data_IF_942138353186
#
_entry.id   IF_942138353186
#
_cell.length_a   1.000
_cell.length_b   1.000
_cell.length_c   1.000
_cell.angle_alpha   90.00
_cell.angle_beta   90.00
_cell.angle_gamma   90.00
#
_symmetry.space_group_name_H-M   'P 1'
#
loop_
_entity.id
_entity.type
_entity.pdbx_description
1 polymer ?
#
# COMPACT_ATOMS: atom_id res chain seq x y z
N UNK A 1 -69.50 55.90 67.15
CA UNK A 1 -69.41 56.86 65.43
C UNK A 1 -68.64 56.61 64.98
N UNK A 2 -68.67 55.71 63.85
CA UNK A 2 -68.25 55.85 62.58
C UNK A 2 -66.26 55.84 62.70
N UNK A 3 -66.04 55.14 61.45
CA UNK A 3 -66.18 54.69 60.37
C UNK A 3 -65.08 53.94 60.04
N UNK A 4 -64.98 52.36 59.16
CA UNK A 4 -64.08 51.53 58.76
C UNK A 4 -63.44 51.91 57.28
N UNK A 5 -62.40 51.83 57.58
CA UNK A 5 -61.69 51.30 56.23
C UNK A 5 -60.57 50.30 55.83
N UNK A 6 -60.72 49.16 55.47
CA UNK A 6 -59.92 48.08 54.81
C UNK A 6 -59.00 48.20 54.20
N UNK A 7 -57.70 48.03 54.03
CA UNK A 7 -56.64 48.24 53.07
C UNK A 7 -56.87 46.41 52.37
N UNK A 8 -56.93 46.79 50.73
CA UNK A 8 -56.77 45.88 49.95
C UNK A 8 -55.37 44.96 49.88
N UNK A 9 -54.92 43.65 50.37
CA UNK A 9 -53.81 42.77 49.94
C UNK A 9 -53.47 42.62 48.35
N UNK A 10 -53.02 43.15 47.93
CA UNK A 10 -52.65 42.87 46.20
C UNK A 10 -51.75 41.01 46.83
N UNK A 11 -52.24 40.32 46.08
CA UNK A 11 -51.45 39.15 46.48
C UNK A 11 -50.25 39.28 44.63
N UNK A 12 -49.53 39.25 44.67
CA UNK A 12 -47.93 39.30 43.95
C UNK A 12 -47.99 37.65 43.06
N UNK A 13 -48.57 37.62 42.36
CA UNK A 13 -47.81 36.12 41.95
C UNK A 13 -46.57 36.39 40.99
N UNK A 14 -45.45 35.85 41.81
CA UNK A 14 -44.14 35.21 41.00
C UNK A 14 -44.54 34.24 40.19
N UNK A 15 -44.35 34.64 38.60
CA UNK A 15 -44.14 33.46 37.60
C UNK A 15 -42.61 33.45 37.59
N UNK A 16 -42.32 31.96 38.04
CA UNK A 16 -41.26 31.54 37.81
C UNK A 16 -40.80 30.71 36.52
N UNK A 17 -40.26 31.75 35.13
CA UNK A 17 -39.75 31.01 33.40
C UNK A 17 -38.57 29.83 34.02
N UNK A 18 -38.90 29.02 33.97
CA UNK A 18 -38.14 28.05 33.52
C UNK A 18 -37.48 28.63 32.43
N UNK A 19 -36.17 29.04 31.97
CA UNK A 19 -35.55 28.45 30.57
C UNK A 19 -35.40 27.26 30.55
N UNK A 20 -35.77 26.65 29.85
CA UNK A 20 -35.10 25.13 28.98
C UNK A 20 -34.02 25.59 27.91
N UNK A 21 -32.84 25.49 28.50
CA UNK A 21 -31.17 25.32 27.94
C UNK A 21 -31.57 24.33 27.28
N UNK A 22 -32.28 24.64 25.80
CA UNK A 22 -32.11 23.46 24.81
C UNK A 22 -30.57 23.23 24.35
N UNK A 23 -30.00 22.34 24.42
CA UNK A 23 -28.60 22.57 23.96
C UNK A 23 -28.54 22.07 22.92
N UNK A 24 -28.96 22.38 21.59
CA UNK A 24 -28.14 21.46 20.06
C UNK A 24 -26.84 20.90 20.12
N UNK A 25 -26.59 19.87 20.90
CA UNK A 25 -24.77 19.34 20.39
C UNK A 25 -25.16 18.88 18.99
N UNK A 26 -24.59 20.41 17.78
CA UNK A 26 -24.32 19.94 17.15
C UNK A 26 -23.03 19.11 16.76
N UNK A 27 -23.52 17.72 16.16
CA UNK A 27 -23.13 17.01 15.99
C UNK A 27 -22.24 17.44 14.59
N UNK A 28 -21.08 17.97 14.80
CA UNK A 28 -20.07 18.34 13.44
C UNK A 28 -19.45 16.82 12.68
N UNK A 29 -20.79 16.16 11.60
CA UNK A 29 -19.94 15.57 10.86
C UNK A 29 -18.98 16.36 10.11
N UNK A 30 -17.82 15.83 10.77
CA UNK A 30 -16.35 16.24 10.21
C UNK A 30 -16.32 15.20 8.96
N UNK A 31 -17.03 15.69 8.09
CA UNK A 31 -16.50 14.81 6.38
C UNK A 31 -15.24 14.79 6.32
N UNK A 32 -14.87 13.47 5.67
CA UNK A 32 -12.95 13.35 5.02
C UNK A 32 -13.36 14.43 4.24
N UNK A 33 -12.02 15.52 4.43
CA UNK A 33 -11.90 16.50 3.30
C UNK A 33 -11.86 15.69 1.86
N UNK A 34 -11.80 16.33 0.66
CA UNK A 34 -11.54 16.22 -0.38
C UNK A 34 -10.51 15.70 -0.48
N UNK A 35 -10.53 14.13 -1.42
CA UNK A 35 -9.17 13.62 -1.63
C UNK A 35 -8.56 14.59 -2.49
N UNK A 36 -7.35 14.88 -2.16
CA UNK A 36 -6.51 15.86 -3.46
C UNK A 36 -6.00 14.41 -4.86
N UNK A 37 -6.05 15.16 -5.71
CA UNK A 37 -5.77 14.06 -7.37
C UNK A 37 -4.92 15.33 -7.62
N UNK A 38 -3.81 14.37 -7.61
CA UNK A 38 -2.38 14.89 -8.06
C UNK A 38 -1.88 13.95 -9.60
N UNK A 39 -1.03 14.55 -10.50
CA UNK A 39 -0.07 14.04 -11.39
C UNK A 39 1.24 13.39 -10.38
N UNK A 40 1.60 12.56 -11.16
CA UNK A 40 3.30 11.93 -10.72
C UNK A 40 4.27 12.94 -11.28
N UNK A 41 4.82 13.39 -10.66
CA UNK A 41 5.90 14.71 -11.41
C UNK A 41 6.97 14.01 -12.69
N UNK A 42 6.68 15.16 -13.51
CA UNK A 42 7.58 14.75 -14.49
C UNK A 42 7.06 13.72 -15.90
N UNK A 43 5.76 13.33 -15.81
CA UNK A 43 5.00 12.18 -16.33
C UNK A 43 5.73 10.73 -15.82
N UNK A 44 5.97 10.74 -14.56
CA UNK A 44 6.66 9.64 -14.24
C UNK A 44 5.63 8.46 -13.73
N UNK A 45 5.92 7.11 -14.21
CA UNK A 45 4.53 6.18 -13.81
C UNK A 45 4.97 5.54 -12.64
N UNK A 46 4.23 4.63 -12.09
CA UNK A 46 4.42 3.59 -10.97
C UNK A 46 4.59 3.99 -9.75
N UNK A 47 3.95 5.31 -9.17
CA UNK A 47 4.37 6.03 -8.28
C UNK A 47 4.27 4.93 -7.00
N UNK A 48 4.89 5.06 -6.13
CA UNK A 48 4.78 4.71 -4.60
C UNK A 48 4.53 6.46 -3.39
N UNK A 49 3.69 5.93 -2.27
CA UNK A 49 3.80 6.67 -1.83
C UNK A 49 3.53 6.64 -0.31
N UNK A 50 4.02 7.76 0.56
CA UNK A 50 4.43 7.05 2.05
C UNK A 50 4.17 8.59 2.81
N UNK A 51 3.84 8.41 3.72
CA UNK A 51 3.67 9.40 4.93
C UNK A 51 4.41 9.48 6.26
N UNK A 52 5.66 10.12 6.44
CA UNK A 52 6.58 10.28 7.17
C UNK A 52 5.97 10.64 8.73
N UNK A 53 7.35 9.72 9.37
CA UNK A 53 6.61 10.10 10.99
C UNK A 53 6.35 11.58 11.22
N UNK A 54 7.18 12.40 9.82
CA UNK A 54 7.43 14.57 9.75
C UNK A 54 6.16 14.82 9.43
N UNK A 55 5.39 14.09 8.77
CA UNK A 55 3.82 14.41 8.05
C UNK A 55 4.57 14.60 6.14
N UNK A 56 5.52 14.51 6.21
CA UNK A 56 6.02 14.77 4.22
C UNK A 56 5.42 13.20 3.77
N UNK A 57 4.73 13.90 2.49
CA UNK A 57 4.50 13.03 1.61
C UNK A 57 5.96 12.17 0.90
N UNK A 58 5.95 11.24 0.76
CA UNK A 58 7.58 10.31 0.33
C UNK A 58 6.75 10.20 -1.06
N UNK A 59 7.44 10.34 -2.00
CA UNK A 59 7.16 9.56 -3.96
C UNK A 59 7.96 9.10 -4.10
N UNK A 60 8.20 8.14 -4.39
CA UNK A 60 9.20 7.02 -5.69
C UNK A 60 8.01 6.89 -7.02
N UNK A 61 8.65 7.05 -8.37
CA UNK A 61 8.45 6.91 -9.50
C UNK A 61 9.73 6.33 -10.22
N UNK A 62 8.87 6.15 -11.33
CA UNK A 62 9.52 5.72 -12.46
C UNK A 62 10.03 6.70 -14.07
N UNK A 63 10.53 6.70 -13.96
CA UNK A 63 10.95 7.61 -15.47
C UNK A 63 11.96 6.83 -16.17
N UNK A 64 11.30 7.65 -18.20
CA UNK A 64 11.77 6.90 -19.09
C UNK A 64 11.33 5.74 -19.73
N UNK A 65 12.12 4.87 -20.66
CA UNK A 65 11.88 3.63 -21.49
C UNK A 65 11.22 2.60 -19.99
N UNK A 66 10.19 2.04 -20.21
CA UNK A 66 9.39 0.92 -18.80
C UNK A 66 10.58 0.28 -19.01
N UNK A 67 11.34 -0.38 -20.15
CA UNK A 67 12.14 -1.70 -20.62
C UNK A 67 13.90 -1.33 -19.68
N UNK A 68 13.90 0.14 -19.36
CA UNK A 68 15.13 0.37 -19.34
C UNK A 68 15.48 1.70 -18.82
N UNK A 69 14.26 2.25 -17.42
CA UNK A 69 14.66 3.47 -17.28
C UNK A 69 15.21 4.26 -15.88
N UNK A 70 14.78 5.20 -15.26
CA UNK A 70 15.13 5.20 -13.96
C UNK A 70 14.14 5.69 -12.83
N UNK A 71 14.95 5.72 -11.51
CA UNK A 71 13.89 6.10 -10.50
C UNK A 71 14.07 7.16 -9.78
N UNK A 72 13.27 7.86 -9.57
CA UNK A 72 13.22 9.19 -8.81
C UNK A 72 12.36 8.78 -7.38
N UNK A 73 13.34 9.59 -6.25
CA UNK A 73 12.61 9.75 -4.95
C UNK A 73 12.60 11.29 -4.69
N UNK A 74 11.50 11.79 -4.37
CA UNK A 74 10.86 13.49 -3.74
C UNK A 74 10.48 13.27 -2.88
N UNK A 75 10.15 14.37 -2.17
CA UNK A 75 8.91 14.69 -0.95
C UNK A 75 8.44 15.95 -1.23
N UNK A 76 7.57 15.92 -0.37
CA UNK A 76 6.85 17.53 -0.09
C UNK A 76 6.29 17.76 1.36
N UNK A 77 6.40 18.63 2.18
CA UNK A 77 5.74 18.85 3.26
C UNK A 77 3.90 18.59 2.86
N UNK A 78 3.76 18.23 4.20
CA UNK A 78 1.74 17.97 4.02
C UNK A 78 1.37 19.71 3.85
N UNK A 79 0.07 19.57 2.86
CA UNK A 79 0.09 20.68 2.53
C UNK A 79 0.57 21.85 1.91
N UNK A 80 2.04 21.69 1.02
CA UNK A 80 2.70 22.37 0.32
C UNK A 80 2.00 21.96 -1.30
N UNK A 81 2.48 22.84 -1.63
CA UNK A 81 2.11 23.05 -3.45
C UNK A 81 3.09 22.22 -4.70
N UNK A 82 3.97 22.28 -3.73
CA UNK A 82 5.88 21.59 -4.79
C UNK A 82 6.23 20.05 -3.91
N UNK A 83 6.50 19.80 -4.65
CA UNK A 83 7.75 18.52 -4.79
C UNK A 83 9.32 19.21 -4.71
N UNK A 84 10.07 18.60 -3.80
CA UNK A 84 11.29 19.04 -3.93
C UNK A 84 12.03 18.53 -5.14
N UNK A 85 13.31 18.90 -5.01
CA UNK A 85 14.05 18.61 -6.49
C UNK A 85 13.85 16.87 -6.31
N UNK A 86 14.11 16.15 -7.54
CA UNK A 86 13.65 14.54 -6.96
C UNK A 86 15.30 14.29 -7.02
N UNK A 87 15.87 13.06 -6.30
CA UNK A 87 17.23 12.07 -6.25
C UNK A 87 16.77 10.79 -6.96
N UNK A 88 17.89 10.63 -8.01
CA UNK A 88 17.88 9.30 -8.59
C UNK A 88 18.45 8.44 -8.14
N UNK A 89 17.25 7.33 -7.80
CA UNK A 89 17.46 6.17 -6.67
C UNK A 89 18.69 5.10 -7.05
N UNK A 90 18.36 5.01 -8.43
CA UNK A 90 19.66 4.11 -9.08
C UNK A 90 20.84 4.83 -9.27
N UNK A 91 22.19 4.19 -9.26
CA UNK A 91 22.95 4.95 -10.03
C UNK A 91 23.38 4.35 -11.59
N UNK A 92 23.26 3.19 -11.76
CA UNK A 92 23.25 2.80 -13.55
C UNK A 92 21.68 3.20 -14.15
N UNK A 93 22.26 4.60 -14.83
CA UNK A 93 21.16 4.89 -15.93
C UNK A 93 20.53 3.78 -16.54
N UNK A 94 19.25 3.82 -16.53
CA UNK A 94 18.53 2.38 -17.45
C UNK A 94 18.38 1.41 -16.51
N UNK A 95 18.62 1.09 -15.14
CA UNK A 95 18.68 0.23 -14.77
C UNK A 95 17.66 -0.46 -13.64
N UNK A 96 16.38 0.69 -14.22
CA UNK A 96 15.30 0.45 -13.56
C UNK A 96 14.40 -0.71 -14.84
N UNK A 97 13.12 -1.21 -14.23
CA UNK A 97 12.61 -1.71 -14.77
C UNK A 97 10.62 -1.96 -14.18
N UNK A 98 9.98 -1.03 -15.44
CA UNK A 98 8.71 -0.94 -15.33
C UNK A 98 7.36 -1.33 -15.97
N UNK A 99 7.89 -2.14 -17.18
CA UNK A 99 7.18 -3.10 -17.98
C UNK A 99 6.34 -4.23 -17.31
N UNK A 100 5.10 -4.37 -17.36
CA UNK A 100 3.63 -5.16 -16.35
C UNK A 100 3.72 -5.14 -15.35
N UNK A 101 3.46 -3.59 -15.30
CA UNK A 101 2.49 -3.20 -13.74
C UNK A 101 3.14 -3.69 -12.43
N UNK A 102 3.57 -4.63 -12.40
CA UNK A 102 3.62 -5.67 -10.94
C UNK A 102 5.15 -5.79 -10.67
N UNK A 103 6.34 -5.23 -11.30
CA UNK A 103 7.48 -5.64 -11.89
C UNK A 103 8.11 -3.62 -11.36
N UNK A 104 7.16 -2.74 -10.67
CA UNK A 104 7.67 -1.41 -10.59
C UNK A 104 8.33 -1.48 -8.82
N UNK A 105 8.94 -0.58 -8.92
CA UNK A 105 10.05 -0.55 -7.44
C UNK A 105 8.69 -0.09 -6.50
N UNK A 106 9.43 -0.33 -5.24
CA UNK A 106 8.80 -0.03 -3.99
C UNK A 106 9.53 0.72 -3.03
N UNK A 107 8.49 1.36 -2.30
CA UNK A 107 9.24 2.05 -1.25
C UNK A 107 8.87 2.03 0.42
N UNK A 108 9.47 1.78 1.11
CA UNK A 108 9.48 2.41 2.48
C UNK A 108 10.24 2.84 3.40
N UNK A 109 9.28 3.75 4.62
CA UNK A 109 10.00 4.82 5.18
C UNK A 109 10.41 3.99 7.19
N UNK A 110 11.70 3.79 7.10
CA UNK A 110 12.22 3.16 8.08
C UNK A 110 12.48 4.40 9.38
N UNK A 111 13.57 3.49 10.47
CA UNK A 111 13.53 4.64 11.60
C UNK A 111 14.17 6.10 11.21
N UNK A 112 13.51 6.61 11.91
CA UNK A 112 14.38 8.46 12.17
C UNK A 112 14.55 8.65 10.30
N UNK A 113 13.30 8.54 9.74
CA UNK A 113 13.38 9.09 8.18
C UNK A 113 14.60 8.49 6.92
N UNK A 114 15.10 6.99 7.06
CA UNK A 114 15.41 6.22 6.54
C UNK A 114 14.93 6.15 5.44
N UNK A 115 15.03 6.24 3.76
CA UNK A 115 14.37 5.84 3.14
C UNK A 115 14.88 4.75 2.32
N UNK A 116 13.91 3.90 2.16
CA UNK A 116 14.33 2.66 1.44
C UNK A 116 13.77 2.06 -0.29
N UNK A 117 14.32 1.85 -0.94
CA UNK A 117 14.04 1.69 -2.31
C UNK A 117 14.49 0.16 -2.85
N UNK A 118 13.26 -0.79 -2.85
CA UNK A 118 13.60 -2.01 -3.94
C UNK A 118 13.14 -2.26 -5.45
N UNK A 119 13.59 -2.80 -6.27
CA UNK A 119 13.29 -2.87 -7.64
C UNK A 119 13.91 -3.91 -8.33
N UNK A 120 13.09 -4.26 -9.62
CA UNK A 120 13.27 -5.35 -10.12
C UNK A 120 14.40 -4.94 -11.24
N UNK A 121 15.52 -5.40 -11.60
CA UNK A 121 17.22 -4.61 -12.26
C UNK A 121 16.58 -5.00 -13.54
N UNK A 122 16.66 -3.81 -14.99
CA UNK A 122 16.44 -4.20 -16.31
C UNK A 122 17.55 -4.81 -16.97
N UNK A 123 17.38 -5.29 -18.23
CA UNK A 123 18.85 -5.80 -18.85
C UNK A 123 20.32 -5.12 -18.89
N UNK A 124 20.00 -3.58 -18.69
CA UNK A 124 20.85 -2.72 -18.43
C UNK A 124 22.09 -3.01 -17.27
N UNK A 125 21.01 -3.73 -15.84
CA UNK A 125 21.29 -3.59 -14.66
C UNK A 125 22.32 -4.74 -14.75
N UNK A 126 23.46 -5.07 -13.88
CA UNK A 126 24.36 -5.69 -13.64
C UNK A 126 23.40 -7.10 -13.33
N UNK A 127 23.37 -8.23 -13.90
CA UNK A 127 22.92 -9.45 -13.70
C UNK A 127 23.34 -10.24 -12.60
N UNK A 128 22.49 -11.13 -12.11
CA UNK A 128 23.44 -11.71 -10.67
C UNK A 128 23.21 -13.57 -11.74
N UNK A 129 24.53 -14.06 -11.22
CA UNK A 129 24.31 -15.65 -11.94
C UNK A 129 23.74 -16.44 -10.93
N UNK A 130 22.73 -17.31 -10.45
CA UNK A 130 22.50 -17.91 -9.46
C UNK A 130 22.29 -19.22 -10.49
N UNK A 131 22.72 -20.75 -10.07
CA UNK A 131 23.22 -21.87 -10.27
C UNK A 131 23.55 -22.27 -12.13
N UNK A 132 24.12 -21.35 -12.13
CA UNK A 132 25.27 -21.48 -13.20
C UNK A 132 24.23 -20.48 -14.52
N UNK A 133 23.08 -19.84 -14.71
CA UNK A 133 22.42 -18.81 -15.17
C UNK A 133 22.56 -17.48 -14.85
N UNK A 134 22.66 -16.32 -16.16
CA UNK A 134 22.40 -15.43 -15.38
C UNK A 134 21.05 -14.75 -15.54
N UNK A 135 20.55 -14.28 -14.26
CA UNK A 135 19.18 -13.58 -14.35
C UNK A 135 19.15 -11.61 -14.06
N UNK A 136 17.99 -11.56 -14.02
CA UNK A 136 17.85 -10.18 -13.34
C UNK A 136 17.49 -10.01 -12.05
N UNK A 137 18.53 -9.02 -11.66
CA UNK A 137 18.77 -9.03 -10.14
C UNK A 137 17.43 -7.93 -9.05
N UNK A 138 17.19 -8.33 -8.13
CA UNK A 138 16.47 -7.64 -7.36
C UNK A 138 17.29 -6.41 -6.47
N UNK A 139 17.36 -5.38 -6.59
CA UNK A 139 18.04 -4.46 -6.31
C UNK A 139 17.74 -3.87 -5.34
N UNK A 140 18.21 -2.91 -4.45
CA UNK A 140 18.03 -2.73 -3.35
C UNK A 140 18.75 -1.01 -2.82
N UNK A 141 18.21 -0.25 -2.67
CA UNK A 141 19.23 0.68 -1.79
C UNK A 141 18.38 2.04 -0.99
N UNK A 142 19.34 2.59 -0.33
CA UNK A 142 18.57 3.48 0.85
C UNK A 142 19.60 4.75 1.07
N UNK A 143 18.29 6.06 1.67
CA UNK A 143 18.60 6.79 1.68
C UNK A 143 18.96 7.50 3.22
N UNK A 144 20.06 7.82 3.20
CA UNK A 144 20.01 8.42 4.76
C UNK A 144 19.22 9.61 5.24
N UNK A 145 18.67 9.99 6.74
CA UNK A 145 18.27 11.05 6.87
C UNK A 145 19.13 12.35 6.52
N UNK A 146 18.61 13.23 5.70
CA UNK A 146 19.21 14.82 5.16
C UNK A 146 20.61 14.03 4.47
N UNK A 147 20.30 13.44 3.38
CA UNK A 147 21.17 12.75 2.65
C UNK A 147 21.06 13.36 1.10
N UNK A 148 21.80 13.86 0.18
CA UNK A 148 21.08 14.22 -0.91
C UNK A 148 21.69 12.76 -2.50
N UNK A 149 22.22 11.71 -1.87
CA UNK A 149 22.16 10.79 -2.26
C UNK A 149 21.98 9.08 -2.11
N UNK A 150 21.01 8.40 -2.85
CA UNK A 150 21.26 7.31 -2.23
C UNK A 150 22.28 6.47 -2.33
N UNK A 151 22.71 5.54 -1.14
CA UNK A 151 23.80 4.11 -1.13
C UNK A 151 24.16 3.50 -2.39
N UNK A 152 25.12 2.96 -3.02
CA UNK A 152 25.53 1.90 -3.68
C UNK A 152 24.20 0.46 -3.56
N UNK A 153 23.88 0.80 -4.85
CA UNK A 153 22.53 -0.48 -4.79
C UNK A 153 22.85 -2.00 -4.49
N UNK A 154 22.60 -2.44 -3.85
CA UNK A 154 22.68 -4.15 -3.15
C UNK A 154 21.63 -5.16 -4.09
N UNK A 155 22.43 -6.61 -4.50
CA UNK A 155 21.52 -7.61 -5.03
C UNK A 155 21.21 -8.50 -3.95
N UNK A 156 19.47 -8.76 -4.29
CA UNK A 156 19.07 -9.14 -2.91
C UNK A 156 19.02 -10.63 -2.62
N UNK A 157 19.05 -10.92 -4.38
CA UNK A 157 19.20 -12.94 -4.59
C UNK A 157 20.18 -13.16 -3.97
N UNK A 158 20.44 -14.12 -3.48
CA UNK A 158 21.62 -14.84 -3.62
C UNK A 158 21.71 -16.35 -3.44
N UNK A 159 20.59 -17.07 -3.39
CA UNK A 159 19.64 -18.44 -3.99
C UNK A 159 19.17 -18.69 -4.80
N UNK A 160 17.39 -18.04 -3.85
CA UNK A 160 15.95 -18.05 -4.99
C UNK A 160 16.11 -16.85 -5.77
N UNK A 161 15.87 -17.13 -7.55
CA UNK A 161 16.04 -16.46 -8.30
C UNK A 161 14.60 -16.37 -9.34
N UNK A 162 14.78 -16.59 -10.41
CA UNK A 162 13.43 -16.48 -11.25
C UNK A 162 12.75 -15.53 -11.27
N UNK A 163 13.03 -14.15 -10.89
CA UNK A 163 11.97 -13.19 -10.80
C UNK A 163 11.25 -13.25 -11.84
N UNK A 164 9.86 -12.81 -11.65
CA UNK A 164 8.65 -12.45 -13.04
C UNK A 164 7.46 -11.44 -12.62
N UNK A 165 7.44 -11.22 -11.12
CA UNK A 165 6.74 -9.71 -10.97
C UNK A 165 7.55 -8.58 -9.86
N UNK A 166 8.53 -8.97 -9.90
CA UNK A 166 9.32 -7.82 -8.78
C UNK A 166 9.37 -8.69 -7.33
N UNK A 167 9.22 -7.72 -6.98
CA UNK A 167 9.05 -7.37 -4.91
C UNK A 167 8.29 -6.80 -4.53
N UNK A 168 8.80 -6.64 -2.86
CA UNK A 168 7.95 -5.73 -2.29
C UNK A 168 8.89 -5.58 -0.91
N UNK A 169 8.79 -4.93 -0.36
CA UNK A 169 9.63 -3.92 0.67
C UNK A 169 9.02 -3.37 1.63
N UNK A 170 9.08 -3.88 3.05
CA UNK A 170 8.94 -3.39 4.23
C UNK A 170 10.16 -2.75 5.25
N UNK A 171 9.56 -1.61 5.70
CA UNK A 171 10.22 -1.37 6.92
C UNK A 171 9.82 -0.62 8.27
N UNK A 172 10.43 -0.49 9.13
CA UNK A 172 9.52 -0.41 10.80
C UNK A 172 10.29 0.63 11.33
N UNK A 173 10.06 1.15 12.33
CA UNK A 173 10.84 2.18 13.20
C UNK A 173 11.51 1.96 14.48
N UNK A 174 11.62 0.44 14.49
CA UNK A 174 12.21 -1.04 14.76
C UNK A 174 14.19 -0.39 14.34
N UNK A 175 14.14 -0.09 13.05
CA UNK A 175 15.33 -0.50 12.10
C UNK A 175 15.15 -1.84 11.47
N UNK A 176 13.92 -2.45 11.44
CA UNK A 176 13.80 -3.55 10.52
C UNK A 176 13.41 -3.17 9.14
N UNK A 177 14.25 -3.83 8.15
CA UNK A 177 13.77 -3.98 6.97
C UNK A 177 13.74 -5.13 6.12
N UNK A 178 12.40 -5.25 5.42
CA UNK A 178 12.62 -6.81 4.61
C UNK A 178 12.00 -6.15 3.58
N UNK A 179 12.82 -7.65 2.30
CA UNK A 179 13.27 -7.07 1.08
C UNK A 179 12.04 -8.53 0.54
N UNK A 180 10.81 -8.91 -0.03
CA UNK A 180 10.33 -9.93 -0.02
C UNK A 180 10.27 -9.65 -1.56
N UNK A 181 10.20 -11.19 -2.03
CA UNK A 181 9.98 -11.60 -3.86
C UNK A 181 9.53 -13.10 -4.04
N UNK A 182 8.81 -13.47 -5.21
CA UNK A 182 8.63 -14.51 -5.20
C UNK A 182 9.71 -14.68 -6.33
N UNK A 183 10.36 -16.59 -5.38
CA UNK A 183 11.38 -17.25 -5.71
C UNK A 183 11.54 -18.61 -6.33
N UNK A 184 11.84 -18.94 -7.42
CA UNK A 184 12.69 -20.06 -7.63
C UNK A 184 14.00 -20.83 -7.04
N UNK A 185 14.41 -22.12 -6.24
CA UNK A 185 15.11 -22.61 -6.22
C UNK A 185 15.45 -23.61 -7.16
N UNK A 186 16.59 -24.28 -7.93
CA UNK A 186 16.94 -25.27 -8.61
C UNK A 186 16.02 -25.39 -9.56
N UNK A 187 16.07 -26.10 -10.55
CA UNK A 187 15.53 -26.63 -12.13
C UNK A 187 14.12 -26.70 -12.63
N UNK A 188 13.30 -26.79 -10.74
CA UNK A 188 11.57 -27.10 -10.85
C UNK A 188 11.44 -25.42 -12.01
N UNK A 189 10.24 -26.02 -12.79
CA UNK A 189 9.66 -25.17 -13.67
C UNK A 189 7.85 -25.25 -12.99
N UNK A 190 7.74 -24.09 -13.17
CA UNK A 190 5.98 -23.74 -12.64
C UNK A 190 5.67 -22.59 -11.43
N UNK A 191 4.90 -22.33 -11.18
CA UNK A 191 4.47 -21.40 -10.68
C UNK A 191 4.25 -22.19 -9.04
N UNK A 192 3.46 -23.31 -9.30
CA UNK A 192 3.51 -24.00 -7.80
C UNK A 192 4.80 -24.80 -6.93
N UNK A 193 6.14 -24.44 -7.53
CA UNK A 193 7.41 -24.46 -7.13
C UNK A 193 7.53 -23.17 -6.38
N UNK A 194 7.18 -22.37 -7.12
CA UNK A 194 7.66 -21.07 -6.72
C UNK A 194 7.37 -20.58 -4.87
N UNK A 195 8.31 -19.88 -4.15
CA UNK A 195 8.05 -19.12 -2.70
C UNK A 195 7.93 -18.03 -2.16
N UNK A 196 7.27 -17.41 -1.28
CA UNK A 196 7.72 -16.19 -1.12
C UNK A 196 8.80 -16.18 0.00
N UNK A 197 10.01 -15.71 -0.49
CA UNK A 197 11.06 -15.42 0.09
C UNK A 197 11.63 -13.99 0.76
N UNK A 198 11.90 -13.75 1.88
CA UNK A 198 12.21 -12.81 2.67
C UNK A 198 13.93 -12.61 2.62
N UNK A 199 14.67 -11.50 2.87
CA UNK A 199 15.77 -11.07 3.34
C UNK A 199 15.32 -9.94 4.44
N UNK A 200 15.85 -9.99 5.69
CA UNK A 200 15.60 -9.10 6.73
C UNK A 200 16.61 -8.62 7.32
N UNK A 201 16.58 -7.53 7.48
CA UNK A 201 18.01 -6.38 8.17
C UNK A 201 17.34 -5.97 9.35
N UNK A 202 18.02 -5.79 10.37
CA UNK A 202 18.03 -4.88 11.82
C UNK A 202 18.47 -3.85 11.94
N UNK A 203 19.12 -3.38 10.83
CA UNK A 203 20.32 -2.24 11.31
C UNK A 203 19.79 -1.40 10.17
N UNK A 204 18.48 -0.91 9.67
CA UNK A 204 18.47 -0.17 8.82
C UNK A 204 18.59 -0.12 7.37
N UNK A 205 18.82 -1.54 6.93
CA UNK A 205 19.35 -2.13 5.80
C UNK A 205 20.61 -2.10 5.61
N UNK A 206 21.24 -2.10 6.46
CA UNK A 206 22.83 -2.10 6.28
C UNK A 206 23.14 -3.46 5.96
N UNK A 207 22.94 -4.81 6.67
CA UNK A 207 22.97 -6.07 6.53
C UNK A 207 22.06 -6.80 6.40
N UNK A 208 21.65 -7.53 5.28
CA UNK A 208 20.89 -8.86 5.01
C UNK A 208 20.77 -10.06 5.74
N UNK A 209 20.49 -10.52 6.51
CA UNK A 209 20.30 -12.01 6.93
C UNK A 209 20.23 -12.80 5.66
N UNK A 210 20.47 -14.22 5.64
CA UNK A 210 20.45 -15.06 4.48
C UNK A 210 18.56 -14.54 4.24
N UNK A 211 18.90 -15.53 2.83
CA UNK A 211 17.10 -15.31 2.78
C UNK A 211 16.37 -16.67 3.19
N UNK A 212 14.98 -16.76 3.35
CA UNK A 212 14.61 -17.81 3.80
C UNK A 212 13.27 -17.75 3.27
N UNK A 213 12.48 -18.72 2.96
CA UNK A 213 11.23 -19.12 2.43
C UNK A 213 10.20 -18.87 3.53
N UNK A 214 9.31 -18.18 3.47
CA UNK A 214 8.01 -17.47 4.26
C UNK A 214 6.76 -18.24 3.51
N UNK A 215 6.56 -18.49 2.92
CA UNK A 215 5.00 -18.72 2.79
C UNK A 215 4.68 -19.99 2.55
N UNK A 216 3.64 -20.76 3.52
CA UNK A 216 3.10 -22.21 3.29
C UNK A 216 3.93 -23.19 2.42
N UNK A 217 4.22 -24.27 2.81
CA UNK A 217 4.57 -25.27 1.64
C UNK A 217 3.29 -25.56 0.53
N UNK A 218 3.48 -25.63 -0.34
CA UNK A 218 2.86 -26.17 -1.30
C UNK A 218 1.50 -25.11 -1.71
N UNK A 219 1.94 -23.61 -1.05
CA UNK A 219 0.78 -22.24 -1.76
C UNK A 219 0.96 -22.38 -3.19
N UNK A 220 2.74 -22.56 -3.67
CA UNK A 220 3.52 -21.40 -4.60
C UNK A 220 3.19 -20.79 -4.82
N UNK A 221 3.71 -19.42 -5.70
CA UNK A 221 3.31 -18.12 -5.93
C UNK A 221 3.28 -17.76 -7.22
N UNK A 222 2.09 -17.40 -8.10
CA UNK A 222 1.97 -16.33 -8.77
C UNK A 222 2.93 -15.44 -9.23
N UNK A 223 4.20 -15.60 -10.05
CA UNK A 223 4.96 -14.97 -10.08
C UNK A 223 4.55 -13.30 -10.80
N UNK A 224 3.49 -14.06 -11.60
CA UNK A 224 3.36 -13.07 -12.49
C UNK A 224 2.11 -11.66 -11.89
N UNK A 225 1.83 -11.96 -11.05
CA UNK A 225 1.17 -11.21 -9.75
C UNK A 225 1.91 -10.18 -8.66
N UNK A 226 1.69 -8.77 -8.09
CA UNK A 226 2.34 -7.81 -7.31
C UNK A 226 2.58 -8.92 -6.13
N UNK A 227 3.32 -8.51 -5.40
CA UNK A 227 3.46 -8.67 -4.24
C UNK A 227 3.75 -7.55 -3.37
N UNK A 228 2.77 -7.35 -2.16
CA UNK A 228 3.11 -6.66 -0.57
C UNK A 228 3.50 -6.56 0.43
N UNK A 229 4.38 -6.38 1.14
CA UNK A 229 4.83 -5.88 2.53
C UNK A 229 4.80 -5.64 3.24
N UNK A 230 4.47 -5.33 4.55
CA UNK A 230 4.12 -4.24 5.59
C UNK A 230 4.74 -5.17 6.65
N UNK A 231 5.17 -4.25 7.80
CA UNK A 231 5.57 -4.73 9.21
C UNK A 231 4.29 -4.10 9.79
N UNK A 232 3.48 -4.81 10.97
CA UNK A 232 2.28 -4.84 11.47
C UNK A 232 2.74 -4.68 13.06
N UNK A 233 1.81 -4.46 13.88
CA UNK A 233 2.07 -4.59 15.32
C UNK A 233 2.90 -5.37 15.64
N UNK A 234 3.38 -5.00 16.49
CA UNK A 234 4.47 -6.47 17.61
C UNK A 234 5.87 -6.72 16.43
N UNK A 235 5.94 -5.96 15.21
CA UNK A 235 7.53 -6.25 14.45
C UNK A 235 7.14 -7.52 13.82
N UNK A 236 5.93 -7.78 13.51
CA UNK A 236 5.51 -8.86 12.74
C UNK A 236 5.45 -8.53 11.08
N UNK A 237 6.04 -8.94 10.56
CA UNK A 237 5.88 -9.04 8.71
C UNK A 237 4.90 -9.58 8.18
N UNK A 238 3.97 -9.01 7.31
CA UNK A 238 2.47 -8.96 6.42
C UNK A 238 3.21 -9.15 5.40
N UNK A 239 2.82 -10.07 4.80
CA UNK A 239 2.78 -10.62 3.12
C UNK A 239 1.49 -10.89 2.22
N UNK A 240 1.00 -10.08 1.30
CA UNK A 240 0.14 -9.77 0.84
C UNK A 240 1.01 -10.37 -0.73
N UNK A 241 0.29 -12.01 -1.37
CA UNK A 241 0.36 -12.66 -2.47
C UNK A 241 -0.60 -13.48 -2.93
N UNK A 242 -0.18 -13.95 -4.15
CA UNK A 242 -1.42 -14.81 -5.13
C UNK A 242 -0.68 -16.11 -4.86
N UNK A 243 -1.59 -16.85 -4.35
CA UNK A 243 -1.06 -18.54 -4.63
C UNK A 243 -0.68 -19.16 -5.81
N UNK A 244 -0.23 -20.10 -6.14
CA UNK A 244 -0.18 -20.59 -7.45
C UNK A 244 -0.31 -22.26 -7.21
N UNK A 245 -1.47 -22.96 -6.09
CA UNK A 245 -0.92 -24.47 -5.68
C UNK A 245 -1.07 -25.37 -6.63
N UNK A 246 -1.88 -24.78 -8.02
CA UNK A 246 -2.49 -25.56 -9.34
C UNK A 246 -2.39 -24.67 -10.77
N UNK A 247 -2.21 -25.51 -11.61
CA UNK A 247 -2.62 -24.31 -12.66
C UNK A 247 -3.73 -22.92 -12.61
N UNK A 248 -4.95 -23.49 -11.94
CA UNK A 248 -5.98 -22.83 -12.02
C UNK A 248 -6.52 -21.80 -10.27
N UNK A 249 -5.43 -22.63 -9.47
CA UNK A 249 -5.47 -21.82 -8.18
C UNK A 249 -4.72 -20.94 -7.90
N UNK A 250 -5.81 -19.73 -7.64
CA UNK A 250 -4.59 -18.72 -7.61
C UNK A 250 -5.47 -17.59 -6.12
N UNK A 251 -5.32 -18.38 -5.25
CA UNK A 251 -6.34 -17.53 -4.23
C UNK A 251 -5.24 -16.71 -3.52
N UNK A 252 -6.21 -15.13 -3.08
CA UNK A 252 -4.91 -14.32 -2.60
C UNK A 252 -4.61 -14.91 -1.23
N UNK A 253 -3.59 -14.43 -0.72
CA UNK A 253 -3.58 -15.07 0.59
C UNK A 253 -2.62 -13.82 1.05
N UNK A 254 -2.95 -13.26 3.05
CA UNK A 254 -1.89 -12.92 3.51
C UNK A 254 -1.34 -13.79 4.40
N UNK A 255 -0.03 -13.58 4.78
CA UNK A 255 0.86 -14.49 5.89
C UNK A 255 0.87 -13.56 6.62
N UNK A 256 1.55 -14.09 8.25
CA UNK A 256 2.02 -13.01 8.62
C UNK A 256 3.09 -14.01 10.03
N UNK A 257 3.88 -13.52 10.17
CA UNK A 257 4.59 -14.57 11.19
C UNK A 257 6.25 -13.22 11.31
N UNK A 258 6.99 -14.05 12.14
CA UNK A 258 8.26 -13.26 12.31
C UNK A 258 9.63 -14.54 11.86
N UNK A 259 10.86 -14.12 11.34
CA UNK A 259 11.81 -14.63 11.07
C UNK A 259 12.29 -15.70 11.88
N UNK A 260 11.95 -15.80 12.88
CA UNK A 260 12.17 -17.11 14.01
C UNK A 260 11.22 -17.85 14.25
N UNK A 261 10.28 -17.62 12.92
CA UNK A 261 9.16 -18.85 13.33
C UNK A 261 8.57 -19.01 12.17
N UNK A 262 8.77 -20.28 11.03
CA UNK A 262 8.35 -20.39 9.63
C UNK A 262 7.97 -21.72 9.99
N UNK A 263 6.92 -21.95 8.73
CA UNK A 263 6.88 -20.09 7.75
C UNK A 263 5.65 -19.62 8.37
N UNK A 264 5.42 -18.52 7.37
CA UNK A 264 4.13 -17.56 8.40
C UNK A 264 3.15 -18.26 8.11
N UNK A 265 2.31 -18.18 9.10
CA UNK A 265 1.03 -18.55 9.25
C UNK A 265 -0.08 -17.65 7.95
N UNK A 266 -1.06 -18.64 7.60
CA UNK A 266 -2.50 -17.53 6.57
C UNK A 266 -2.90 -17.25 7.66
N UNK A 267 -2.99 -15.90 7.62
CA UNK A 267 -4.18 -15.05 8.40
C UNK A 267 -5.88 -14.78 7.63
N UNK A 268 -4.70 -14.81 5.98
CA UNK A 268 -6.40 -14.70 5.22
C UNK A 268 -6.19 -15.21 3.86
N UNK A 269 -7.33 -15.64 3.06
CA UNK A 269 -7.40 -16.28 2.05
C UNK A 269 -8.62 -15.89 1.26
N UNK A 270 -8.39 -15.64 -0.14
CA UNK A 270 -9.71 -15.25 -0.59
C UNK A 270 -9.46 -15.92 -2.18
N UNK A 271 -10.08 -17.11 -2.36
CA UNK A 271 -10.15 -17.97 -3.60
C UNK A 271 -10.48 -17.59 -4.69
N UNK A 272 -9.46 -17.69 -5.77
CA UNK A 272 -9.98 -17.85 -7.05
C UNK A 272 -9.60 -18.98 -7.84
N UNK A 273 -10.58 -19.06 -8.49
CA UNK A 273 -9.85 -19.81 -9.73
C UNK A 273 -10.21 -19.54 -11.10
N UNK A 274 -8.71 -19.08 -11.99
CA UNK A 274 -8.36 -19.04 -13.42
C UNK A 274 -7.40 -19.66 -13.89
N UNK A 275 -7.74 -19.86 -15.00
CA UNK A 275 -6.70 -20.53 -15.98
C UNK A 275 -5.76 -19.23 -16.72
N UNK A 276 -5.37 -18.21 -16.29
CA UNK A 276 -4.57 -16.92 -16.94
C UNK A 276 -3.93 -16.69 -15.78
N UNK A 277 -3.09 -15.35 -16.43
CA UNK A 277 -2.07 -14.69 -15.37
C UNK A 277 -3.06 -13.15 -15.07
N UNK A 278 -3.05 -13.56 -14.16
CA UNK A 278 -4.10 -12.46 -13.59
C UNK A 278 -3.44 -10.63 -14.20
N UNK A 279 -2.16 -10.75 -13.62
CA UNK A 279 -1.36 -9.54 -13.92
C UNK A 279 -1.45 -8.51 -13.17
N UNK A 280 -2.08 -8.87 -12.12
CA UNK A 280 -2.55 -7.84 -11.31
C UNK A 280 -2.17 -7.34 -9.72
N UNK A 281 -1.78 -5.70 -9.17
CA UNK A 281 -1.19 -5.95 -7.78
C UNK A 281 -1.52 -5.63 -6.92
N UNK A 282 -1.31 -6.00 -5.43
CA UNK A 282 -2.44 -5.88 -4.26
C UNK A 282 -2.01 -4.82 -3.30
N UNK A 283 -2.38 -4.62 -2.76
CA UNK A 283 -2.24 -3.56 -1.86
C UNK A 283 -2.61 -4.06 -0.23
N UNK A 284 -1.49 -3.27 0.74
CA UNK A 284 -0.76 -3.52 2.39
C UNK A 284 -1.29 -2.22 2.91
N UNK A 285 -2.19 -1.93 3.95
CA UNK A 285 -2.10 -0.57 4.98
C UNK A 285 -2.11 -1.02 6.39
N UNK A 286 -1.48 -0.24 6.89
CA UNK A 286 -1.27 -0.53 8.50
C UNK A 286 -2.47 1.00 9.24
N UNK A 287 -3.34 0.27 10.28
CA UNK A 287 -4.02 1.32 10.66
C UNK A 287 -3.85 1.53 12.34
N UNK A 288 -3.84 2.36 13.31
CA UNK A 288 -3.99 2.32 14.28
C UNK A 288 -4.34 0.68 15.08
N UNK A 289 -4.86 -0.42 14.55
CA UNK A 289 -5.58 -1.20 15.42
C UNK A 289 -5.75 -2.86 14.56
N UNK A 290 -5.28 -2.40 12.84
CA UNK A 290 -5.95 -2.88 12.25
C UNK A 290 -5.14 -3.15 11.15
N UNK A 291 -4.82 -4.29 10.09
CA UNK A 291 -4.55 -4.28 8.80
C UNK A 291 -5.19 -4.51 7.73
N UNK A 292 -5.31 -3.52 6.08
CA UNK A 292 -5.73 -3.84 5.81
C UNK A 292 -5.02 -4.28 4.36
N UNK A 293 -6.11 -4.77 3.76
CA UNK A 293 -5.30 -5.09 2.73
C UNK A 293 -6.98 -5.27 1.06
N UNK A 294 -6.30 -4.95 -0.13
CA UNK A 294 -7.12 -4.64 -1.09
C UNK A 294 -6.22 -5.50 -2.61
N UNK A 295 -7.31 -6.21 -3.07
CA UNK A 295 -6.88 -7.11 -3.92
C UNK A 295 -7.71 -6.91 -5.27
N UNK A 296 -7.50 -7.41 -6.70
CA UNK A 296 -8.36 -7.72 -7.69
C UNK A 296 -8.71 -9.37 -7.60
N UNK A 297 -9.80 -9.65 -8.07
CA UNK A 297 -10.69 -11.19 -8.18
C UNK A 297 -11.71 -10.63 -9.45
N UNK A 298 -11.62 -11.33 -10.45
CA UNK A 298 -12.20 -11.59 -11.66
C UNK A 298 -13.15 -9.89 -12.40
N UNK A 299 -12.06 -9.47 -12.13
CA UNK A 299 -12.27 -7.61 -12.71
C UNK A 299 -12.58 -6.55 -12.32
N UNK A 300 -13.06 -7.21 -10.76
CA UNK A 300 -13.61 -6.37 -9.54
C UNK A 300 -11.93 -6.25 -8.85
N UNK A 301 -11.86 -5.24 -7.44
CA UNK A 301 -11.23 -4.78 -6.95
C UNK A 301 -11.96 -4.96 -5.20
N UNK A 302 -11.47 -5.79 -4.70
CA UNK A 302 -11.68 -5.84 -3.26
C UNK A 302 -10.89 -5.59 -2.20
N UNK A 303 -10.86 -5.34 -0.93
CA UNK A 303 -10.85 -4.65 0.26
C UNK A 303 -11.26 -5.75 1.73
N UNK A 304 -10.79 -5.34 2.27
CA UNK A 304 -10.54 -5.90 3.87
C UNK A 304 -10.10 -5.25 4.66
N UNK A 305 -10.70 -4.94 5.77
CA UNK A 305 -10.19 -5.40 7.40
C UNK A 305 -9.36 -6.49 7.99
N UNK A 306 -8.83 -6.58 8.83
CA UNK A 306 -8.35 -7.82 9.44
C UNK A 306 -7.46 -7.56 10.53
N UNK A 307 -7.94 -7.82 12.18
CA UNK A 307 -7.07 -7.29 13.08
C UNK A 307 -5.62 -7.71 13.10
N UNK A 308 -5.00 -7.12 13.99
CA UNK A 308 -3.28 -7.91 14.18
C UNK A 308 -3.40 -9.36 15.03
N UNK A 309 -4.27 -9.51 15.48
CA UNK A 309 -4.89 -11.16 15.93
C UNK A 309 -4.88 -11.94 14.85
N UNK A 310 -5.16 -11.38 14.35
CA UNK A 310 -5.99 -12.71 11.95
C UNK A 310 -6.84 -12.96 12.40
N UNK A 311 -8.10 -12.18 13.36
CA UNK A 311 -9.31 -12.97 13.26
C UNK A 311 -9.61 -11.67 11.68
N UNK A 312 -10.40 -12.19 10.88
CA UNK A 312 -11.04 -11.41 9.83
C UNK A 312 -11.97 -10.82 10.07
N UNK A 313 -12.22 -9.65 10.21
CA UNK A 313 -13.57 -8.87 10.11
C UNK A 313 -14.19 -9.38 8.50
N UNK A 314 -15.59 -9.86 9.30
CA UNK A 314 -16.20 -11.25 8.32
C UNK A 314 -16.74 -10.58 6.71
N UNK A 315 -16.28 -9.36 6.72
CA UNK A 315 -17.12 -8.69 5.45
C UNK A 315 -15.51 -8.11 4.54
N UNK A 316 -15.68 -8.82 3.22
CA UNK A 316 -15.23 -8.29 2.21
C UNK A 316 -15.94 -7.27 1.65
N UNK A 317 -15.10 -6.05 1.28
CA UNK A 317 -16.02 -5.07 0.59
C UNK A 317 -15.52 -4.82 -0.74
N UNK A 318 -16.05 -4.29 -1.75
CA UNK A 318 -16.23 -3.89 -3.05
C UNK A 318 -16.77 -2.95 -3.27
N UNK A 319 -16.36 -1.90 -4.46
CA UNK A 319 -16.95 -0.80 -4.72
C UNK A 319 -17.90 -1.01 -5.48
N UNK A 320 -19.39 0.04 -5.60
CA UNK A 320 -20.15 -0.62 -6.36
C UNK A 320 -20.39 -0.62 -7.79
N UNK A 321 -21.36 -1.15 -8.19
CA UNK A 321 -21.23 -1.63 -9.77
C UNK A 321 -20.49 -2.80 -10.53
N UNK A 322 -20.61 -2.97 -11.69
CA UNK A 322 -20.37 -4.26 -12.90
C UNK A 322 -18.79 -4.55 -12.43
N UNK A 323 -18.57 -6.09 -12.47
CA UNK A 323 -16.96 -6.14 -12.84
C UNK A 323 -16.93 -6.11 -14.44
N UNK A 324 -15.32 -5.73 -14.33
CA UNK A 324 -14.91 -4.89 -15.42
C UNK A 324 -13.95 -4.10 -15.43
N UNK A 325 -12.59 -4.82 -15.82
CA UNK A 325 -11.29 -3.73 -15.93
C UNK A 325 -10.80 -3.36 -14.88
N UNK A 326 -11.34 -3.59 -13.47
CA UNK A 326 -10.89 -2.14 -12.46
C UNK A 326 -9.45 -3.54 -12.05
N UNK A 327 -8.48 -3.02 -11.66
CA UNK A 327 -7.22 -3.64 -11.71
C UNK A 327 -6.46 -2.70 -10.61
N UNK A 328 -5.31 -2.90 -9.92
CA UNK A 328 -4.22 -2.39 -9.46
C UNK A 328 -4.74 -1.58 -8.15
N UNK A 329 -5.56 -2.11 -7.42
CA UNK A 329 -5.91 -0.96 -6.18
C UNK A 329 -4.48 -0.88 -5.39
N UNK A 330 -4.59 0.59 -4.77
CA UNK A 330 -4.10 1.12 -3.67
C UNK A 330 -4.98 1.57 -2.43
N UNK A 331 -4.44 1.77 -1.16
CA UNK A 331 -5.03 1.69 0.00
C UNK A 331 -4.48 2.69 0.52
N UNK A 332 -5.58 3.53 1.35
CA UNK A 332 -4.88 4.27 2.85
C UNK A 332 -5.89 4.25 3.76
N UNK A 333 -5.47 4.34 5.03
CA UNK A 333 -6.55 4.35 6.33
C UNK A 333 -6.07 5.69 7.13
N UNK A 334 -6.69 6.97 7.48
CA UNK A 334 -6.45 7.19 8.21
C UNK A 334 -6.36 7.27 9.74
N UNK A 335 -6.79 8.16 10.36
CA UNK A 335 -6.52 8.25 12.24
C UNK A 335 -8.26 7.99 12.28
N UNK A 336 -9.25 8.15 11.82
CA UNK A 336 -10.37 8.31 11.82
C UNK A 336 -10.78 6.51 11.70
N UNK A 337 -10.08 5.79 10.76
CA UNK A 337 -10.74 4.41 10.20
C UNK A 337 -11.34 4.65 8.95
N UNK A 338 -11.04 5.68 8.15
CA UNK A 338 -11.35 5.87 7.03
C UNK A 338 -10.67 5.27 6.29
N UNK A 339 -11.00 4.55 5.05
CA UNK A 339 -10.06 3.90 3.97
C UNK A 339 -10.59 4.73 2.62
N UNK A 340 -9.16 5.28 1.98
CA UNK A 340 -9.63 5.91 0.43
C UNK A 340 -9.32 4.07 -0.15
N UNK A 341 -10.08 3.65 -1.21
CA UNK A 341 -9.65 2.69 -1.79
C UNK A 341 -9.26 3.32 -3.30
N UNK A 342 -8.63 3.10 -4.01
CA UNK A 342 -8.33 3.79 -5.48
C UNK A 342 -7.63 2.60 -5.82
N UNK A 343 -8.41 2.67 -7.58
CA UNK A 343 -7.98 1.54 -8.59
C UNK A 343 -8.07 1.89 -9.95
N UNK A 344 -6.99 1.15 -10.59
CA UNK A 344 -6.72 1.91 -12.56
C UNK A 344 -8.44 0.93 -12.92
N UNK A 345 -8.86 1.90 -14.21
CA UNK A 345 -9.63 0.81 -14.90
C UNK A 345 -9.37 0.91 -16.33
N UNK A 346 -9.75 -0.13 -17.01
CA UNK A 346 -9.06 0.07 -18.63
C UNK A 346 -8.04 -0.40 -18.73
N UNK A 347 -7.10 -0.38 -17.69
CA UNK A 347 -5.74 -0.92 -18.28
C UNK A 347 -5.72 -2.27 -18.52
N UNK A 348 -4.39 -2.23 -18.99
CA UNK A 348 -3.89 -3.37 -19.51
C UNK A 348 -2.48 -3.78 -20.29
N UNK A 349 -2.39 -4.95 -20.57
CA UNK A 349 -1.04 -5.41 -21.38
C UNK A 349 -0.60 -3.62 -22.35
N UNK A 350 0.71 -3.15 -22.42
CA UNK A 350 0.64 -1.65 -23.22
C UNK A 350 -1.00 -1.09 -23.59
N UNK A 351 -1.67 -0.87 -22.48
CA UNK A 351 -2.66 -0.02 -22.90
C UNK A 351 -2.59 0.62 -21.43
N UNK A 352 -2.70 2.04 -21.59
CA UNK A 352 -3.20 2.80 -20.18
C UNK A 352 -4.35 2.86 -20.07
N UNK A 353 -5.45 3.99 -19.00
CA UNK A 353 -6.79 3.68 -18.97
C UNK A 353 -7.22 4.98 -17.94
N UNK A 354 -8.15 4.92 -16.56
CA UNK A 354 -8.47 5.52 -16.10
C UNK A 354 -8.08 5.38 -14.50
N UNK A 355 -8.16 6.23 -13.85
CA UNK A 355 -8.20 6.09 -11.96
C UNK A 355 -9.45 6.24 -11.58
N UNK A 356 -10.03 5.42 -10.59
CA UNK A 356 -11.55 5.45 -9.68
C UNK A 356 -11.01 5.16 -8.52
N UNK A 357 -11.91 6.03 -7.46
CA UNK A 357 -11.71 5.97 -6.58
C UNK A 357 -13.29 5.99 -5.26
N UNK A 358 -13.36 5.31 -4.22
CA UNK A 358 -13.93 5.86 -3.23
C UNK A 358 -13.86 5.56 -1.73
N UNK A 359 -14.60 6.85 -1.26
CA UNK A 359 -13.85 6.87 0.75
C UNK A 359 -14.70 6.00 0.61
N UNK A 360 -14.44 4.92 2.09
CA UNK A 360 -15.74 4.64 3.06
C UNK A 360 -15.30 4.90 4.55
N UNK A 361 -16.32 5.09 5.49
CA UNK A 361 -15.67 4.93 6.86
C UNK A 361 -15.34 3.77 7.50
N UNK A 362 -15.08 3.46 8.95
CA UNK A 362 -14.29 2.75 9.77
C UNK A 362 -15.04 1.65 9.52
N UNK A 363 -16.56 1.76 9.13
CA UNK A 363 -17.26 -0.21 9.13
C UNK A 363 -18.11 0.15 7.97
N UNK A 364 -16.90 0.31 6.90
CA UNK A 364 -16.77 -0.09 5.46
C UNK A 364 -18.18 0.64 4.72
N UNK A 365 -18.74 1.36 4.98
CA UNK A 365 -19.61 2.00 4.32
C UNK A 365 -19.42 3.26 3.31
N UNK A 366 -19.48 3.26 1.94
CA UNK A 366 -19.29 3.89 1.29
C UNK A 366 -19.81 5.33 1.47
N UNK A 367 -19.04 6.58 1.78
CA UNK A 367 -19.34 7.83 2.07
C UNK A 367 -19.58 8.71 1.24
N UNK A 368 -19.17 8.58 0.07
CA UNK A 368 -19.53 9.47 -1.22
C UNK A 368 -19.32 8.59 -2.90
N UNK A 369 -20.43 8.73 -3.70
CA UNK A 369 -20.15 7.99 -5.53
C UNK A 369 -18.70 7.80 -5.44
N UNK A 370 -18.83 6.43 -6.45
CA UNK A 370 -17.56 6.88 -7.20
C UNK A 370 -16.79 7.74 -7.94
N UNK A 371 -15.20 8.55 -7.77
CA UNK A 371 -15.26 9.14 -8.31
C UNK A 371 -13.96 8.72 -9.53
N UNK A 372 -14.04 9.13 -10.59
CA UNK A 372 -12.87 9.05 -11.66
C UNK A 372 -12.03 9.46 -12.43
N UNK A 373 -11.03 9.60 -13.17
CA UNK A 373 -10.12 10.63 -13.57
C UNK A 373 -9.97 9.91 -15.20
N UNK A 374 -9.45 10.40 -16.34
CA UNK A 374 -8.49 9.46 -17.40
C UNK A 374 -7.52 9.87 -17.04
N UNK A 375 -6.53 9.34 -18.45
CA UNK A 375 -5.33 9.45 -18.47
C UNK A 375 -4.30 8.98 -17.31
N UNK A 376 -4.47 7.75 -16.99
CA UNK A 376 -3.61 6.62 -16.47
C UNK A 376 -2.23 6.02 -17.82
N UNK A 377 -1.42 6.47 -17.23
CA UNK A 377 -0.61 6.00 -19.26
C UNK A 377 -0.44 4.42 -18.75
N UNK A 378 0.60 4.06 -20.03
CA UNK A 378 0.70 3.07 -20.27
C UNK A 378 1.61 2.30 -19.28
N UNK A 379 1.23 1.17 -18.89
CA UNK A 379 2.11 0.92 -17.33
C UNK A 379 1.92 1.66 -15.75
N UNK A 380 1.10 2.55 -16.31
CA UNK A 380 0.65 3.52 -15.23
C UNK A 380 0.01 2.56 -13.84
N UNK A 381 0.08 3.04 -12.34
CA UNK A 381 -0.33 3.09 -11.45
C UNK A 381 -1.01 4.32 -10.53
N UNK A 382 -1.65 3.97 -9.41
CA UNK A 382 -2.00 4.74 -8.36
C UNK A 382 -1.56 4.47 -7.18
N UNK A 383 -1.14 6.09 -6.53
CA UNK A 383 -0.84 5.74 -5.41
C UNK A 383 -1.87 6.31 -4.16
N UNK A 384 -2.21 5.75 -3.20
CA UNK A 384 -2.79 6.67 -1.90
C UNK A 384 -2.20 6.94 -0.71
N UNK A 385 -2.42 7.95 -0.15
CA UNK A 385 -1.75 7.96 1.31
C UNK A 385 -2.90 8.81 1.99
N UNK A 386 -2.48 8.67 3.65
CA UNK A 386 -3.70 9.35 4.39
C UNK A 386 -2.68 10.17 5.14
N UNK A 387 -2.89 11.56 4.98
CA UNK A 387 -2.08 12.86 6.33
C UNK A 387 -2.32 12.69 7.86
N UNK A 388 -1.57 13.39 8.09
CA UNK A 388 -1.97 13.44 9.81
C UNK A 388 -3.12 14.04 10.27
N UNK A 389 -3.76 14.88 9.21
CA UNK A 389 -4.84 15.99 9.51
C UNK A 389 -6.37 14.81 9.05
N UNK A 390 -5.84 13.75 8.32
CA UNK A 390 -7.14 13.06 8.11
C UNK A 390 -7.38 12.61 6.51
N UNK A 391 -7.20 14.11 5.75
CA UNK A 391 -7.07 14.35 4.28
C UNK A 391 -6.17 13.09 4.13
N UNK A 392 -6.86 13.00 2.46
CA UNK A 392 -6.54 11.36 1.25
C UNK A 392 -5.54 12.63 0.27
N UNK A 393 -4.49 12.07 -0.26
CA UNK A 393 -3.68 12.51 -1.26
C UNK A 393 -3.70 10.65 -2.51
N UNK A 394 -3.94 11.32 -3.58
CA UNK A 394 -4.32 10.30 -4.29
C UNK A 394 -3.05 11.04 -6.04
N UNK A 395 -2.26 10.34 -6.19
CA UNK A 395 -1.15 10.00 -6.89
C UNK A 395 -1.45 9.43 -8.31
N UNK A 396 -1.25 9.56 -9.55
CA UNK A 396 -1.21 8.79 -10.89
C UNK A 396 -0.45 9.16 -11.86
#
# INVERSE_FOLDING_TARGET
MNSLSRPWLTMMRLFRSSLVALSFLIVRNVWAGPVEVMRTPDNGIQPQAMVGADGRVHLLYFKGDAAGGDLFYTYRKAQSEGWVAPIRVNRLSGSGLAIGSVRGAQLALGRNGWVHVAWMGSSKAQSVRLEGRDQSPLLYARLRPNASEFEPEQNMLKVAGGLDGGGSLAADAMGHVAVVWHGLIGEAKGEQFRAVYVRESTDDGGVFATEKAVSPHGSGACGCCGIKAGYGDGGSLQVVFRSATQETNRAELVIKGTMDNLPFRVVRSAPWSINNCPMSTSALAQGSTASFAAWETEGQVWWEKFEATGNPSRKMMQPEGGKGGRKHPALAVNSRGEVLLAWTEGTGWQRGGGVAWQLYDKDGKAMQPIERRTGVPVWGLVAVVAASDGSFSLIY
#
